data_IF_395577822551
#
_entry.id   IF_395577822551
#
_cell.length_a   1.000
_cell.length_b   1.000
_cell.length_c   1.000
_cell.angle_alpha   90.00
_cell.angle_beta   90.00
_cell.angle_gamma   90.00
#
_symmetry.space_group_name_H-M   'P 1'
#
loop_
_entity.id
_entity.type
_entity.pdbx_description
1 polymer ?
#
# COMPACT_ATOMS: atom_id res chain seq x y z
N UNK A 1 -6.75 -64.09 8.29
CA UNK A 1 -6.64 -64.69 6.53
C UNK A 1 -6.19 -63.00 6.74
N UNK A 2 -5.35 -62.41 5.78
CA UNK A 2 -5.21 -60.91 5.69
C UNK A 2 -5.64 -61.00 4.16
N UNK A 3 -5.99 -59.68 3.91
CA UNK A 3 -6.98 -59.22 2.51
C UNK A 3 -6.12 -58.65 1.88
N UNK A 4 -5.10 -58.78 1.90
CA UNK A 4 -3.97 -58.32 0.80
C UNK A 4 -2.82 -59.36 1.01
N UNK A 5 -2.25 -60.11 -0.31
CA UNK A 5 -0.65 -60.52 -0.01
C UNK A 5 -0.28 -59.83 -1.67
N UNK A 6 1.35 -59.64 -1.43
CA UNK A 6 2.55 -59.51 -2.87
C UNK A 6 2.48 -60.78 -3.61
N UNK A 7 2.72 -60.31 -4.94
CA UNK A 7 3.35 -61.06 -5.79
C UNK A 7 4.40 -61.82 -5.22
N UNK A 8 4.17 -62.97 -5.22
CA UNK A 8 5.34 -64.77 -4.87
C UNK A 8 6.21 -63.79 -5.98
N UNK A 9 7.64 -64.51 -4.76
CA UNK A 9 9.05 -64.18 -6.02
C UNK A 9 9.56 -65.85 -5.64
N UNK A 10 9.75 -66.28 -6.96
CA UNK A 10 10.16 -67.91 -6.82
C UNK A 10 11.46 -67.81 -7.03
N UNK A 11 12.31 -66.87 -6.74
CA UNK A 11 13.61 -66.96 -6.31
C UNK A 11 14.15 -67.23 -5.35
N UNK A 12 15.09 -68.53 -5.12
CA UNK A 12 15.40 -68.94 -3.59
C UNK A 12 16.81 -67.95 -3.69
N UNK A 13 16.20 -66.97 -2.57
CA UNK A 13 17.23 -65.80 -2.05
C UNK A 13 16.80 -66.24 -0.81
N UNK A 14 17.83 -65.70 0.12
CA UNK A 14 18.28 -65.45 1.91
C UNK A 14 17.72 -64.01 2.29
N UNK A 15 17.68 -63.26 1.41
CA UNK A 15 16.74 -61.50 1.88
C UNK A 15 16.00 -61.54 0.67
N UNK A 16 14.35 -61.51 0.67
CA UNK A 16 13.63 -60.48 -0.14
C UNK A 16 13.32 -59.07 0.57
N UNK A 17 13.46 -57.88 -0.51
CA UNK A 17 12.74 -56.61 -0.30
C UNK A 17 12.00 -56.50 -0.97
N UNK A 18 10.33 -55.83 -0.40
CA UNK A 18 9.04 -55.84 -1.00
C UNK A 18 8.40 -54.41 -0.86
N UNK A 19 8.02 -53.55 -1.58
CA UNK A 19 7.69 -51.98 -1.52
C UNK A 19 6.57 -52.48 -1.21
N UNK A 20 5.71 -51.80 -0.45
CA UNK A 20 4.22 -51.45 -0.55
C UNK A 20 3.63 -50.29 -0.88
N UNK A 21 2.65 -50.36 -1.38
CA UNK A 21 2.23 -48.75 -2.35
C UNK A 21 0.42 -48.95 -1.87
N UNK A 22 0.17 -47.82 -2.48
CA UNK A 22 -1.50 -47.87 -1.76
C UNK A 22 -1.91 -47.77 -0.44
N UNK A 23 -0.87 -47.70 0.51
CA UNK A 23 -1.52 -47.72 2.24
C UNK A 23 -1.54 -46.27 2.39
N UNK A 24 -2.61 -45.92 3.18
CA UNK A 24 -3.12 -45.04 3.98
C UNK A 24 -2.23 -44.42 5.27
N UNK A 25 -2.13 -42.76 4.75
CA UNK A 25 -1.30 -42.18 5.69
C UNK A 25 -1.33 -42.69 7.10
N UNK A 26 -0.55 -42.15 8.02
CA UNK A 26 -0.67 -42.64 9.88
C UNK A 26 -1.17 -43.77 10.05
N UNK A 27 -1.26 -44.77 9.30
CA UNK A 27 -2.28 -45.95 9.62
C UNK A 27 -1.16 -46.98 9.96
N UNK A 28 -1.68 -47.72 11.00
CA UNK A 28 -1.08 -49.09 11.46
C UNK A 28 -1.59 -50.20 10.47
N UNK A 29 -0.81 -50.76 10.22
CA UNK A 29 -0.99 -51.84 9.38
C UNK A 29 -0.14 -53.37 10.09
N UNK A 30 -1.13 -54.19 9.89
CA UNK A 30 -0.49 -55.62 10.12
C UNK A 30 0.29 -56.43 9.28
N UNK A 31 0.81 -57.51 9.61
CA UNK A 31 1.68 -58.04 8.38
C UNK A 31 2.59 -59.81 9.16
N UNK A 32 2.38 -60.10 8.39
CA UNK A 32 3.93 -61.56 7.99
C UNK A 32 4.05 -61.61 7.25
N UNK A 33 5.69 -62.07 6.99
CA UNK A 33 6.05 -63.14 5.82
C UNK A 33 5.85 -64.54 5.81
N UNK A 34 5.87 -64.90 4.57
CA UNK A 34 5.58 -66.57 4.50
C UNK A 34 7.33 -66.42 3.07
N UNK A 35 7.52 -67.30 3.61
CA UNK A 35 8.43 -67.93 2.75
C UNK A 35 8.47 -69.41 2.43
N UNK A 36 8.57 -69.98 1.27
CA UNK A 36 8.66 -71.35 0.84
C UNK A 36 9.61 -71.88 -0.17
N UNK A 37 10.43 -73.41 -0.31
CA UNK A 37 11.14 -73.65 -1.16
C UNK A 37 10.20 -74.32 -2.52
N UNK A 38 10.10 -73.86 -3.40
CA UNK A 38 9.26 -74.54 -4.33
C UNK A 38 9.82 -75.82 -4.54
N UNK A 39 8.94 -76.74 -5.26
CA UNK A 39 8.99 -78.40 -4.99
C UNK A 39 9.22 -78.83 -4.10
N UNK A 40 8.75 -78.30 -3.05
CA UNK A 40 8.94 -78.89 -1.75
C UNK A 40 7.87 -78.48 -0.50
N UNK A 41 7.84 -79.05 0.70
CA UNK A 41 6.97 -79.21 1.89
C UNK A 41 7.25 -77.96 2.60
N UNK A 42 8.58 -77.40 2.71
CA UNK A 42 9.45 -76.22 3.43
C UNK A 42 8.51 -75.48 3.20
N UNK A 43 7.66 -74.23 3.90
CA UNK A 43 7.33 -73.41 4.34
C UNK A 43 7.65 -72.71 5.94
N UNK A 44 7.71 -71.89 5.94
CA UNK A 44 7.40 -71.06 7.36
C UNK A 44 6.96 -69.66 7.18
N UNK A 45 6.09 -69.36 8.26
CA UNK A 45 5.67 -68.09 8.47
C UNK A 45 6.06 -67.39 9.52
N UNK A 46 6.08 -65.96 9.45
CA UNK A 46 6.58 -65.20 10.49
C UNK A 46 5.65 -64.67 11.33
N UNK A 47 5.69 -64.54 12.49
CA UNK A 47 4.95 -64.17 13.64
C UNK A 47 3.95 -62.47 12.87
N UNK A 48 3.10 -62.43 13.37
CA UNK A 48 2.32 -60.93 13.31
C UNK A 48 3.22 -60.15 13.92
N UNK A 49 3.63 -59.41 12.52
CA UNK A 49 4.13 -57.34 12.68
C UNK A 49 2.86 -56.49 12.51
N UNK A 50 3.77 -55.11 13.42
CA UNK A 50 3.10 -54.05 12.46
C UNK A 50 3.97 -53.36 12.57
N UNK A 51 3.05 -52.25 11.27
CA UNK A 51 4.17 -50.55 10.82
C UNK A 51 3.27 -49.85 10.79
N UNK A 52 3.80 -48.59 11.20
CA UNK A 52 3.03 -47.70 11.16
C UNK A 52 3.05 -46.54 9.41
N UNK A 53 2.69 -46.37 8.61
CA UNK A 53 2.80 -45.54 7.76
C UNK A 53 2.68 -44.00 8.35
N UNK A 54 3.95 -43.27 7.64
CA UNK A 54 4.07 -41.62 8.12
C UNK A 54 2.84 -40.67 7.12
N UNK A 55 2.71 -40.20 8.96
CA UNK A 55 1.79 -39.19 9.00
C UNK A 55 2.25 -38.05 7.21
N UNK A 56 1.23 -37.61 7.01
CA UNK A 56 1.39 -36.99 5.62
C UNK A 56 1.83 -35.09 6.51
N UNK A 57 2.94 -34.65 5.61
CA UNK A 57 3.77 -33.34 6.21
C UNK A 57 2.40 -32.31 6.36
N UNK A 58 2.31 -31.92 7.36
CA UNK A 58 1.41 -30.64 7.81
C UNK A 58 1.59 -29.72 6.82
N UNK A 59 0.31 -29.14 6.45
CA UNK A 59 0.52 -27.74 5.16
C UNK A 59 0.95 -27.00 5.93
N UNK A 60 1.61 -25.92 4.59
CA UNK A 60 2.19 -24.73 5.14
C UNK A 60 1.00 -23.76 5.66
N UNK A 61 1.79 -23.15 6.65
CA UNK A 61 0.27 -22.42 7.48
C UNK A 61 0.30 -20.78 6.41
N UNK A 62 -1.01 -20.11 5.79
CA UNK A 62 -0.97 -19.10 5.50
C UNK A 62 0.02 -18.07 5.97
N UNK A 63 0.98 -17.91 5.33
CA UNK A 63 1.45 -16.16 5.58
C UNK A 63 0.68 -14.84 5.57
N UNK A 64 0.35 -14.15 6.57
CA UNK A 64 -0.23 -12.72 6.64
C UNK A 64 0.67 -11.61 6.13
N UNK A 65 0.10 -10.70 5.70
CA UNK A 65 1.11 -9.37 6.18
C UNK A 65 0.45 -8.26 6.11
N UNK A 66 0.88 -7.32 6.93
CA UNK A 66 0.16 -6.30 7.27
C UNK A 66 1.09 -5.09 7.09
N UNK A 67 0.50 -3.83 6.59
CA UNK A 67 1.46 -2.97 6.72
C UNK A 67 0.82 -2.08 7.98
N UNK A 68 1.71 -1.51 9.22
CA UNK A 68 1.39 -0.62 9.85
C UNK A 68 1.04 0.70 9.46
N UNK A 69 0.32 1.62 10.56
CA UNK A 69 -0.34 2.93 10.18
C UNK A 69 -0.22 3.51 11.21
N UNK A 70 0.50 4.47 11.17
CA UNK A 70 -0.11 6.04 12.24
C UNK A 70 -0.19 7.31 11.54
N UNK A 71 -1.99 6.85 11.29
CA UNK A 71 -2.53 8.51 10.68
C UNK A 71 -2.98 8.64 11.40
N UNK A 72 -2.75 10.14 12.03
CA UNK A 72 -2.77 11.34 12.81
C UNK A 72 -2.72 10.93 13.93
N UNK A 73 -1.70 10.58 14.06
CA UNK A 73 -1.71 9.80 15.76
C UNK A 73 -2.32 8.92 15.79
N UNK A 74 -3.01 7.91 15.30
CA UNK A 74 -3.82 6.71 15.40
C UNK A 74 -2.94 5.38 14.73
N UNK A 75 -2.91 4.17 15.43
CA UNK A 75 -1.60 3.09 15.34
C UNK A 75 -2.97 2.10 14.57
N UNK A 76 -2.95 1.57 13.96
CA UNK A 76 -3.51 0.76 13.22
C UNK A 76 -2.74 -0.50 12.40
N UNK A 77 -3.50 -1.33 11.99
CA UNK A 77 -2.99 -2.21 10.91
C UNK A 77 -3.74 -3.11 10.09
N UNK A 78 -3.32 -2.42 8.53
CA UNK A 78 -4.10 -3.05 7.78
C UNK A 78 -3.65 -4.36 7.34
N UNK A 79 -4.68 -5.25 6.44
CA UNK A 79 -3.52 -6.66 5.78
C UNK A 79 -3.69 -6.10 4.37
N UNK A 80 -2.23 -6.55 3.75
CA UNK A 80 -1.81 -6.54 3.05
C UNK A 80 -1.21 -7.84 2.09
N UNK A 81 -1.19 -7.33 0.43
CA UNK A 81 -1.05 -9.37 0.08
C UNK A 81 0.88 -8.99 0.20
N UNK A 82 1.50 -10.47 -0.22
CA UNK A 82 2.90 -10.51 -0.44
C UNK A 82 3.06 -9.42 -1.44
N UNK A 83 2.16 -9.13 -2.74
CA UNK A 83 2.69 -8.17 -3.91
C UNK A 83 2.33 -6.94 -3.26
N UNK A 84 1.83 -6.28 -2.41
CA UNK A 84 1.38 -4.69 -1.73
C UNK A 84 -0.01 -4.45 -1.99
N UNK A 85 -0.75 -5.41 -2.43
CA UNK A 85 -2.21 -5.31 -2.38
C UNK A 85 -2.97 -4.97 -1.65
N UNK A 86 -3.50 -3.66 -0.99
CA UNK A 86 -4.48 -3.30 0.07
C UNK A 86 -5.61 -3.88 -0.16
N UNK A 87 -5.72 -5.07 1.27
CA UNK A 87 -7.47 -6.17 0.63
C UNK A 87 -8.10 -5.55 1.46
N UNK A 88 -8.41 -4.03 2.09
CA UNK A 88 -9.99 -3.55 2.59
C UNK A 88 -9.17 -1.92 2.48
N UNK A 89 -10.21 -1.10 2.03
CA UNK A 89 -10.20 0.53 2.05
C UNK A 89 -9.29 1.10 3.54
N UNK A 90 -8.33 2.04 3.11
CA UNK A 90 -7.97 2.30 4.54
C UNK A 90 -8.43 4.01 4.14
N UNK A 91 -9.23 4.77 5.16
CA UNK A 91 -9.70 5.49 5.16
C UNK A 91 -9.05 6.69 6.71
N UNK A 92 -8.54 7.49 6.52
CA UNK A 92 -7.84 8.33 7.64
C UNK A 92 -8.53 10.13 7.57
N UNK A 93 -9.25 10.33 8.60
CA UNK A 93 -9.40 11.77 8.72
C UNK A 93 -8.52 12.94 9.65
N UNK A 94 -7.64 13.64 9.37
CA UNK A 94 -7.04 14.44 10.14
C UNK A 94 -8.47 14.67 11.58
N UNK A 95 -7.39 15.03 13.11
CA UNK A 95 -8.29 15.52 13.91
C UNK A 95 -9.18 16.66 13.73
N UNK A 96 -8.44 17.52 12.95
CA UNK A 96 -9.14 18.51 12.73
C UNK A 96 -10.69 18.39 11.82
N UNK A 97 -10.67 17.83 10.89
CA UNK A 97 -11.39 17.41 10.12
C UNK A 97 -11.06 17.88 8.35
N UNK A 98 -9.83 18.68 8.55
CA UNK A 98 -9.36 19.35 7.07
C UNK A 98 -8.90 18.81 5.99
N UNK A 99 -8.38 17.18 6.44
CA UNK A 99 -8.01 16.23 5.24
C UNK A 99 -8.54 14.89 5.57
N UNK A 100 -8.89 14.28 4.44
CA UNK A 100 -9.32 12.87 4.21
C UNK A 100 -8.66 12.13 3.21
N UNK A 101 -7.66 11.06 3.65
CA UNK A 101 -7.36 10.52 3.08
C UNK A 101 -7.56 9.07 2.76
N UNK A 102 -7.87 8.48 1.07
CA UNK A 102 -8.56 7.50 1.19
C UNK A 102 -7.56 6.58 0.47
N UNK A 103 -7.17 5.40 0.63
CA UNK A 103 -6.64 4.31 -0.19
C UNK A 103 -7.67 3.15 -0.27
N UNK A 104 -8.03 3.35 -2.01
CA UNK A 104 -8.98 1.80 -2.37
C UNK A 104 -8.75 1.03 -2.10
N UNK A 105 -9.85 0.06 -1.91
CA UNK A 105 -9.35 -1.75 -1.64
C UNK A 105 -8.98 -2.16 -3.21
N UNK A 106 -7.77 -3.43 -3.05
CA UNK A 106 -7.08 -3.50 -4.34
C UNK A 106 -5.61 -2.38 -5.09
N UNK A 107 -5.64 -1.40 -4.39
CA UNK A 107 -4.33 -0.85 -4.60
C UNK A 107 -3.34 -1.55 -4.42
N UNK A 108 -2.31 -1.75 -5.21
CA UNK A 108 -0.63 -1.90 -4.80
C UNK A 108 0.14 -0.71 -4.25
N UNK A 109 0.29 -1.53 -2.82
CA UNK A 109 1.19 -0.12 -2.35
C UNK A 109 2.40 -0.71 -2.06
N UNK A 110 3.37 -0.29 -2.46
CA UNK A 110 4.92 -0.47 -2.49
C UNK A 110 5.87 0.48 -2.09
N UNK A 111 6.67 0.36 -1.28
CA UNK A 111 7.53 1.29 -0.84
C UNK A 111 9.05 1.24 -1.80
N UNK A 112 9.59 2.19 -1.43
CA UNK A 112 11.09 2.77 -2.52
C UNK A 112 11.48 1.44 -2.90
N UNK A 113 11.73 0.64 -2.11
CA UNK A 113 12.45 -0.67 -2.80
C UNK A 113 11.56 -1.93 -3.62
N UNK A 114 10.33 -1.08 -4.31
CA UNK A 114 9.31 -2.06 -4.81
C UNK A 114 9.02 -2.96 -4.50
N UNK A 115 8.66 -3.15 -2.84
CA UNK A 115 8.47 -4.41 -1.82
C UNK A 115 7.13 -3.74 -1.44
N UNK A 116 5.97 -4.38 -1.08
CA UNK A 116 5.03 -3.91 -0.27
C UNK A 116 5.75 -2.95 0.57
N UNK A 117 4.58 -2.29 0.65
CA UNK A 117 4.24 -0.74 1.78
C UNK A 117 4.18 -2.10 3.30
N UNK A 118 5.67 -1.52 4.29
CA UNK A 118 5.51 -2.17 5.80
C UNK A 118 4.71 -1.18 6.91
N UNK A 119 5.07 0.24 5.73
CA UNK A 119 4.46 1.55 6.98
C UNK A 119 3.87 2.55 6.13
N UNK A 120 3.41 2.99 6.88
CA UNK A 120 2.43 4.35 5.89
C UNK A 120 2.22 5.17 7.71
N UNK A 121 2.65 6.64 7.49
CA UNK A 121 2.05 7.35 8.53
C UNK A 121 2.21 8.96 7.55
N UNK A 122 1.05 9.49 8.59
CA UNK A 122 0.49 10.94 8.34
C UNK A 122 0.48 12.00 9.49
N UNK A 123 0.71 12.99 9.43
CA UNK A 123 0.74 13.86 10.75
C UNK A 123 0.91 15.33 9.78
N UNK A 124 0.47 16.34 10.56
CA UNK A 124 0.52 17.65 10.40
C UNK A 124 2.11 17.68 10.02
N UNK A 125 2.09 18.93 9.00
CA UNK A 125 3.82 19.29 8.91
C UNK A 125 3.64 20.68 9.80
N UNK A 126 4.26 20.46 10.83
CA UNK A 126 4.40 21.94 11.96
C UNK A 126 5.33 23.07 11.15
N UNK A 127 6.28 22.78 10.37
CA UNK A 127 7.27 23.56 9.81
C UNK A 127 7.23 23.45 8.38
N UNK A 128 6.32 23.94 7.40
CA UNK A 128 6.30 23.35 6.00
C UNK A 128 7.09 24.13 5.57
N UNK A 129 8.43 23.25 4.04
CA UNK A 129 8.95 24.22 3.54
C UNK A 129 8.04 25.66 3.23
N UNK A 130 8.66 27.07 2.94
CA UNK A 130 8.31 28.33 2.29
C UNK A 130 7.50 28.18 1.20
N UNK A 131 5.91 28.65 0.66
CA UNK A 131 5.87 28.37 -0.70
C UNK A 131 6.49 28.91 -1.44
N UNK A 132 6.47 29.22 -3.06
CA UNK A 132 6.60 29.94 -4.10
C UNK A 132 6.78 31.98 -3.51
N UNK A 133 7.41 32.64 -4.03
CA UNK A 133 7.41 34.11 -4.59
C UNK A 133 5.69 34.36 -4.17
N UNK A 134 5.27 35.11 -3.93
CA UNK A 134 3.64 35.47 -4.08
C UNK A 134 2.70 35.00 -3.86
N UNK A 135 2.80 34.07 -2.97
CA UNK A 135 1.90 32.42 -2.72
C UNK A 135 2.10 32.56 -1.34
N UNK A 136 1.01 31.88 -0.77
CA UNK A 136 0.83 31.39 0.94
C UNK A 136 0.22 30.31 1.18
N UNK A 137 0.34 29.44 1.97
CA UNK A 137 0.28 27.86 2.17
C UNK A 137 -1.40 28.60 2.77
N UNK A 138 -2.50 27.66 2.27
CA UNK A 138 -3.69 28.31 3.18
C UNK A 138 -4.05 26.54 4.05
N UNK A 139 -4.16 27.30 5.31
CA UNK A 139 -4.96 26.52 6.11
C UNK A 139 -3.03 25.52 6.62
N UNK A 140 -3.29 24.41 6.75
CA UNK A 140 -2.00 23.61 7.17
C UNK A 140 -1.29 22.82 5.77
N UNK A 141 -0.25 22.21 6.32
CA UNK A 141 0.56 21.01 5.55
C UNK A 141 0.73 19.75 6.34
N UNK A 142 0.13 18.61 5.38
CA UNK A 142 0.74 17.26 5.78
C UNK A 142 1.49 16.89 5.11
N UNK A 143 2.54 16.14 5.81
CA UNK A 143 3.82 15.19 5.45
C UNK A 143 2.96 13.82 5.33
N UNK A 144 3.47 13.12 4.48
CA UNK A 144 2.79 11.53 4.29
C UNK A 144 4.45 11.14 3.73
N UNK A 145 4.44 9.57 4.74
CA UNK A 145 5.68 8.74 4.60
C UNK A 145 4.79 7.74 4.64
N UNK A 146 6.33 6.32 4.33
CA UNK A 146 7.71 6.63 4.27
C UNK A 146 7.88 7.40 2.48
N UNK A 147 8.66 8.20 2.27
CA UNK A 147 9.31 8.67 1.03
C UNK A 147 9.30 7.33 -0.34
N UNK A 148 9.16 7.55 -1.14
CA UNK A 148 9.22 6.77 -2.25
C UNK A 148 8.38 5.52 -2.18
N UNK A 149 7.11 5.63 -1.62
CA UNK A 149 6.22 4.68 -1.35
C UNK A 149 5.25 5.24 -2.79
N UNK A 150 4.66 4.08 -3.41
CA UNK A 150 3.78 3.99 -4.80
C UNK A 150 2.91 3.69 -4.53
N UNK A 151 2.02 4.38 -5.27
CA UNK A 151 0.13 3.49 -5.17
C UNK A 151 -0.42 3.61 -6.31
N UNK A 152 -0.80 2.34 -6.75
CA UNK A 152 -1.29 2.08 -8.27
C UNK A 152 -2.91 0.99 -8.10
N UNK A 153 -3.69 1.77 -8.47
CA UNK A 153 -4.07 2.74 -8.34
C UNK A 153 -4.05 4.00 -7.96
N UNK A 154 -4.02 5.28 -8.17
CA UNK A 154 -3.67 6.47 -7.05
C UNK A 154 -4.36 6.44 -5.85
N UNK A 155 -4.15 6.97 -4.85
CA UNK A 155 -5.18 7.12 -3.87
C UNK A 155 -5.47 8.48 -3.67
N UNK A 156 -7.07 9.09 -2.80
CA UNK A 156 -7.46 10.30 -3.38
C UNK A 156 -7.08 11.29 -1.79
N UNK A 157 -7.06 12.05 -2.02
CA UNK A 157 -6.67 12.85 -1.09
C UNK A 157 -8.00 14.10 -1.18
N UNK A 158 -9.11 14.45 -0.10
CA UNK A 158 -9.76 15.50 0.01
C UNK A 158 -9.65 16.36 1.05
N UNK A 159 -9.46 17.48 0.71
CA UNK A 159 -8.59 18.88 1.67
C UNK A 159 -9.65 19.75 1.71
N UNK A 160 -10.39 19.78 2.82
CA UNK A 160 -11.25 21.30 3.08
C UNK A 160 -10.02 22.27 3.36
N UNK A 161 -10.74 23.37 2.98
CA UNK A 161 -9.88 24.63 3.23
C UNK A 161 -11.08 25.44 4.20
N UNK A 162 -10.87 26.86 4.75
CA UNK A 162 -11.63 27.52 5.47
C UNK A 162 -11.33 28.91 4.22
N UNK A 163 -13.18 29.33 3.68
CA UNK A 163 -13.17 30.66 2.84
C UNK A 163 -12.64 32.09 3.09
N UNK A 164 -12.81 32.09 4.34
CA UNK A 164 -12.56 33.07 5.18
C UNK A 164 -10.70 33.52 5.58
N UNK A 165 -10.16 32.29 5.34
CA UNK A 165 -8.74 32.46 5.12
C UNK A 165 -8.09 32.20 4.48
N UNK A 166 -8.92 33.14 2.97
CA UNK A 166 -8.33 33.11 1.73
C UNK A 166 -7.56 34.47 1.83
N UNK A 167 -6.10 34.95 1.27
CA UNK A 167 -6.29 36.21 1.32
C UNK A 167 -7.43 36.82 -0.15
N UNK A 168 -6.48 37.80 -0.64
CA UNK A 168 -7.10 38.53 -1.77
C UNK A 168 -6.39 37.49 -3.31
N UNK A 169 -6.28 36.16 -3.18
CA UNK A 169 -6.01 35.12 -4.21
C UNK A 169 -6.68 34.95 -5.11
N UNK A 170 -6.23 35.02 -6.52
CA UNK A 170 -6.38 34.66 -7.58
C UNK A 170 -7.39 33.34 -8.13
N UNK A 171 -5.88 32.23 -6.90
CA UNK A 171 -6.22 30.97 -7.64
C UNK A 171 -5.88 29.65 -6.45
N UNK A 172 -6.53 28.87 -6.45
CA UNK A 172 -6.09 27.78 -5.51
C UNK A 172 -5.81 26.36 -5.82
N UNK A 173 -4.72 25.84 -5.59
CA UNK A 173 -4.03 24.69 -5.94
C UNK A 173 -3.66 23.59 -4.84
N UNK A 174 -3.75 22.23 -5.38
CA UNK A 174 -3.35 21.22 -4.05
C UNK A 174 -1.65 21.22 -4.63
N UNK A 175 -0.72 21.35 -3.93
CA UNK A 175 0.81 21.14 -4.22
C UNK A 175 1.30 19.98 -3.27
N UNK A 176 2.35 19.74 -3.98
CA UNK A 176 3.01 18.83 -3.07
C UNK A 176 4.37 19.34 -3.46
N UNK A 177 5.60 18.91 -2.51
CA UNK A 177 7.17 19.65 -2.19
C UNK A 177 7.49 18.57 -2.76
N UNK A 178 8.43 18.63 -3.92
CA UNK A 178 9.38 17.80 -4.19
C UNK A 178 10.87 17.91 -3.79
N UNK A 179 10.89 17.07 -3.12
CA UNK A 179 12.30 17.07 -1.97
C UNK A 179 13.49 17.03 -2.78
N UNK A 180 13.64 16.34 -4.41
CA UNK A 180 14.60 15.85 -5.04
C UNK A 180 15.33 17.65 -4.92
N UNK A 181 14.00 18.54 -5.56
CA UNK A 181 14.13 19.91 -6.54
C UNK A 181 14.45 21.16 -5.55
N UNK A 182 13.65 20.60 -4.25
CA UNK A 182 13.40 21.42 -3.48
C UNK A 182 12.09 22.69 -3.45
N UNK A 183 11.13 22.26 -4.18
CA UNK A 183 10.43 23.20 -5.02
C UNK A 183 9.04 22.40 -5.05
N UNK A 184 7.89 23.22 -4.52
CA UNK A 184 6.59 22.92 -4.50
C UNK A 184 6.32 22.75 -6.03
N UNK A 185 5.40 21.85 -6.22
CA UNK A 185 5.20 21.44 -7.54
C UNK A 185 3.29 21.43 -7.75
N UNK A 186 2.77 22.15 -8.35
CA UNK A 186 1.06 22.17 -8.72
C UNK A 186 0.36 20.22 -9.00
N UNK A 187 -0.27 19.60 -8.04
CA UNK A 187 -0.73 18.70 -8.34
C UNK A 187 -2.07 18.78 -9.04
N UNK A 188 -2.57 17.98 -10.01
CA UNK A 188 -3.57 17.86 -10.77
C UNK A 188 -4.96 17.76 -9.63
N UNK A 189 -6.06 18.75 -9.97
CA UNK A 189 -7.12 18.76 -8.65
C UNK A 189 -8.32 19.31 -9.09
N UNK A 190 -9.15 19.27 -8.67
CA UNK A 190 -10.86 19.55 -8.58
C UNK A 190 -11.22 20.18 -7.58
N UNK A 191 -11.39 21.65 -7.23
CA UNK A 191 -11.90 22.51 -6.54
C UNK A 191 -13.26 22.82 -6.69
N UNK A 192 -13.77 22.21 -5.25
CA UNK A 192 -15.50 22.82 -5.07
C UNK A 192 -15.44 23.71 -4.18
N UNK A 193 -15.42 24.78 -4.84
CA UNK A 193 -16.06 25.97 -4.61
C UNK A 193 -17.54 26.19 -3.31
N UNK A 194 -18.25 25.77 -3.45
CA UNK A 194 -19.59 25.06 -2.91
C UNK A 194 -19.58 24.84 -1.59
N UNK A 195 -18.69 23.67 -1.44
CA UNK A 195 -17.90 22.63 -0.43
C UNK A 195 -16.90 23.01 -0.06
N UNK A 196 -16.15 23.98 -0.70
CA UNK A 196 -14.80 24.56 0.29
C UNK A 196 -13.82 23.07 0.00
N UNK A 197 -13.83 22.53 -0.93
CA UNK A 197 -12.86 21.21 -0.88
C UNK A 197 -12.31 21.11 -2.33
N UNK A 198 -11.06 20.73 -2.25
CA UNK A 198 -10.15 20.10 -2.93
C UNK A 198 -9.64 18.59 -2.75
N UNK A 199 -10.15 18.09 -3.55
CA UNK A 199 -9.81 16.64 -3.96
C UNK A 199 -8.60 16.15 -5.60
N UNK A 200 -7.55 15.25 -4.89
CA UNK A 200 -6.69 14.95 -6.07
C UNK A 200 -6.53 13.44 -5.75
N UNK A 201 -5.58 13.16 -6.47
CA UNK A 201 -5.04 11.83 -7.21
C UNK A 201 -4.02 11.44 -7.03
N UNK A 202 -3.70 11.05 -5.90
CA UNK A 202 -2.01 10.98 -5.16
C UNK A 202 -1.29 9.52 -5.67
N UNK A 203 -0.09 9.29 -6.07
CA UNK A 203 0.51 8.35 -6.40
C UNK A 203 1.61 7.89 -5.63
N UNK A 204 2.28 9.14 -4.56
CA UNK A 204 3.44 8.93 -4.06
C UNK A 204 3.11 9.68 -2.70
N UNK A 205 4.02 9.39 -1.88
CA UNK A 205 4.31 10.65 -0.38
C UNK A 205 5.30 11.62 -0.57
N UNK A 206 4.97 12.12 -0.07
CA UNK A 206 6.00 14.11 0.18
C UNK A 206 5.27 14.68 1.44
N UNK A 207 5.32 16.20 1.05
CA UNK A 207 4.38 17.34 1.89
C UNK A 207 3.43 17.37 0.86
N UNK A 208 2.02 17.72 1.48
CA UNK A 208 0.90 18.69 0.75
C UNK A 208 0.57 19.79 1.46
N UNK A 209 0.69 20.78 0.19
CA UNK A 209 -0.65 21.57 1.06
C UNK A 209 -0.98 22.60 0.44
N UNK A 210 -2.51 23.32 0.46
CA UNK A 210 -2.85 23.68 -0.22
C UNK A 210 -2.47 25.54 -0.97
N UNK A 211 -2.05 25.67 -1.87
CA UNK A 211 -1.27 26.82 -2.37
C UNK A 211 -2.02 28.06 -2.79
N UNK A 212 -2.15 29.61 -1.92
CA UNK A 212 -2.97 30.25 -3.07
C UNK A 212 -1.95 31.29 -3.72
N UNK A 213 -2.10 31.62 -4.83
CA UNK A 213 -1.48 32.59 -5.34
C UNK A 213 -2.16 33.94 -5.50
N UNK A 214 -0.98 34.96 -5.05
CA UNK A 214 -1.61 36.90 -4.87
C UNK A 214 -1.13 37.11 -6.16
N UNK A 215 -2.30 37.44 -6.58
CA UNK A 215 -2.08 38.64 -8.03
C UNK A 215 -0.89 40.16 -7.67
N UNK A 216 0.07 40.04 -8.51
CA UNK A 216 0.85 41.23 -8.19
C UNK A 216 0.18 42.30 -8.47
N UNK A 217 0.54 43.46 -7.15
CA UNK A 217 -0.10 44.63 -6.78
C UNK A 217 -0.18 45.65 -8.24
N UNK A 218 -1.47 45.89 -8.61
CA UNK A 218 -0.90 46.70 -10.10
C UNK A 218 0.28 48.30 -9.37
N UNK A 219 0.96 48.73 -10.90
CA UNK A 219 1.22 49.75 -10.08
C UNK A 219 0.26 50.66 -9.95
N UNK A 220 1.10 51.88 -9.07
CA UNK A 220 0.15 53.09 -8.77
C UNK A 220 0.10 53.35 -10.16
N UNK A 221 -1.10 54.72 -10.67
CA UNK A 221 -0.88 55.26 -11.49
C UNK A 221 -0.45 56.16 -11.82
N UNK A 222 0.32 56.64 -13.12
CA UNK A 222 1.20 57.44 -13.11
C UNK A 222 1.29 59.22 -12.78
N UNK A 223 1.67 59.98 -12.12
CA UNK A 223 1.25 60.81 -11.59
C UNK A 223 0.60 61.88 -12.65
N UNK A 224 -0.66 62.38 -12.46
CA UNK A 224 -1.06 63.70 -13.46
C UNK A 224 -0.51 64.57 -14.34
N UNK A 225 -0.22 64.47 -15.46
CA UNK A 225 0.74 64.60 -16.38
C UNK A 225 0.21 66.57 -16.41
N UNK A 226 1.13 67.80 -15.83
CA UNK A 226 1.07 69.04 -15.92
C UNK A 226 0.44 69.61 -17.13
N UNK A 227 -1.06 70.31 -16.11
CA UNK A 227 -2.09 70.65 -17.25
C UNK A 227 -1.12 71.72 -17.95
N UNK A 228 -1.67 71.79 -19.17
CA UNK A 228 -0.91 72.55 -20.16
C UNK A 228 -1.88 73.58 -20.79
N UNK A 229 -1.87 74.81 -20.01
CA UNK A 229 -2.73 76.30 -20.57
C UNK A 229 -1.73 76.37 -21.51
N UNK A 230 -2.83 77.13 -22.27
CA UNK A 230 -2.09 77.54 -23.91
C UNK A 230 -3.27 78.89 -23.57
N UNK A 231 -2.91 79.87 -22.91
CA UNK A 231 -3.32 81.34 -22.60
C UNK A 231 -3.01 82.11 -24.63
N UNK A 232 -4.26 82.45 -25.08
CA UNK A 232 -4.31 82.55 -26.47
C UNK A 232 -4.77 83.82 -26.22
N UNK A 233 -3.98 85.19 -26.80
CA UNK A 233 -3.94 86.71 -26.49
C UNK A 233 -4.74 87.47 -27.11
N UNK A 234 -6.01 87.92 -26.80
CA UNK A 234 -6.99 88.65 -27.29
C UNK A 234 -6.30 89.77 -27.92
N UNK A 235 -6.03 89.34 -28.99
CA UNK A 235 -5.81 90.57 -30.22
C UNK A 235 -6.87 92.26 -30.11
N UNK A 236 -6.10 93.18 -29.96
CA UNK A 236 -7.16 93.96 -29.50
C UNK A 236 -6.97 95.13 -30.91
#
# INVERSE_FOLDING_TARGET
EYAYHTTEDTALVTAHSITLTGLSSGTTYHYRVRSAIPDTDFEDISQDYTFKTSSPAPSPRPTTYYTATDLFGVDKSYRISRTGKILKTIEATSEDGMLTMTIPEGTIALGKDSKRLASLETAVDESPPDPPEDSHIIGLAYGFGPNGATFDPPLTLEYTYDPEALPDVADLFLAYYDEETGEWVELDCVVDAVNNIITASVSHFTTFAIIGWVPPVPPPPPPPAPARFTIRSLGV
#
